data_IF_918368609436
#
_entry.id   IF_918368609436
#
_cell.length_a   1.000
_cell.length_b   1.000
_cell.length_c   1.000
_cell.angle_alpha   90.00
_cell.angle_beta   90.00
_cell.angle_gamma   90.00
#
_symmetry.space_group_name_H-M   'P 1'
#
loop_
_entity.id
_entity.type
_entity.pdbx_description
1 polymer ?
#
# COMPACT_ATOMS: atom_id res chain seq x y z
N UNK A 1 31.94 6.56 -5.48
CA UNK A 1 30.08 6.52 -5.49
C UNK A 1 29.56 5.83 -5.99
N UNK A 2 29.53 4.95 -7.61
CA UNK A 2 28.87 4.26 -7.94
C UNK A 2 28.64 2.90 -7.21
N UNK A 3 29.47 2.67 -6.13
CA UNK A 3 28.93 1.17 -5.84
C UNK A 3 28.25 1.85 -4.49
N UNK A 4 27.99 2.91 -4.06
CA UNK A 4 27.62 3.42 -2.86
C UNK A 4 26.01 3.09 -3.73
N UNK A 5 25.90 3.54 -4.70
CA UNK A 5 24.31 3.82 -5.62
C UNK A 5 23.95 2.50 -5.36
N UNK A 6 24.27 1.88 -5.93
CA UNK A 6 24.03 -0.19 -6.03
C UNK A 6 23.96 -0.47 -5.03
N UNK A 7 24.83 -0.01 -3.49
CA UNK A 7 24.12 -0.30 -2.79
C UNK A 7 22.72 0.18 -2.17
N UNK A 8 22.32 1.17 -2.13
CA UNK A 8 21.04 2.34 -2.32
C UNK A 8 19.70 1.49 -2.94
N UNK A 9 20.76 1.21 -4.70
CA UNK A 9 19.44 0.57 -5.26
C UNK A 9 18.95 -0.63 -4.65
N UNK A 10 19.93 -1.86 -4.15
CA UNK A 10 19.56 -3.17 -3.51
C UNK A 10 18.54 -3.07 -2.18
N UNK A 11 19.08 -1.83 -1.89
CA UNK A 11 18.43 -1.54 0.38
C UNK A 11 16.99 -1.22 -0.75
N UNK A 12 16.35 -0.17 -1.70
CA UNK A 12 15.40 0.40 -1.89
C UNK A 12 14.41 -1.11 -2.19
N UNK A 13 14.93 -2.07 -2.15
CA UNK A 13 14.27 -3.50 -3.07
C UNK A 13 14.32 -4.38 -1.61
N UNK A 14 15.39 -4.53 -0.58
CA UNK A 14 15.53 -5.50 0.07
C UNK A 14 14.84 -4.98 1.28
N UNK A 15 14.27 -3.76 1.79
CA UNK A 15 13.70 -3.58 2.85
C UNK A 15 12.15 -3.66 2.63
N UNK A 16 11.22 -3.39 1.79
CA UNK A 16 10.14 -3.83 1.80
C UNK A 16 10.01 -5.37 1.86
N UNK A 17 11.12 -5.85 0.74
CA UNK A 17 10.87 -7.39 1.31
C UNK A 17 11.32 -7.87 2.63
N UNK A 18 12.13 -7.82 2.99
CA UNK A 18 12.47 -8.09 4.23
C UNK A 18 10.98 -8.14 5.23
N UNK A 19 10.44 -6.47 5.26
CA UNK A 19 9.77 -6.51 5.82
C UNK A 19 7.95 -7.43 5.72
N UNK A 20 8.00 -7.90 4.29
CA UNK A 20 6.77 -8.78 4.00
C UNK A 20 7.34 -10.38 4.37
N UNK A 21 8.65 -10.73 4.35
CA UNK A 21 9.10 -11.87 4.72
C UNK A 21 8.91 -12.27 6.28
N UNK A 22 9.17 -10.96 7.24
CA UNK A 22 9.05 -10.91 8.65
C UNK A 22 7.57 -10.93 9.12
N UNK A 23 6.58 -10.16 8.28
CA UNK A 23 5.08 -10.14 7.97
C UNK A 23 4.53 -11.24 7.90
N UNK A 24 5.09 -12.38 7.07
CA UNK A 24 4.95 -13.49 6.81
C UNK A 24 4.83 -14.62 7.58
N UNK A 25 6.28 -14.88 8.08
CA UNK A 25 6.41 -15.51 9.09
C UNK A 25 5.95 -15.40 10.58
N UNK A 26 5.62 -14.40 10.74
CA UNK A 26 5.01 -14.09 11.96
C UNK A 26 3.37 -14.28 12.29
N UNK A 27 2.89 -14.05 11.21
CA UNK A 27 1.14 -13.87 10.85
C UNK A 27 0.68 -14.43 9.32
N UNK A 28 1.51 -14.70 8.57
CA UNK A 28 0.67 -15.59 7.63
C UNK A 28 0.02 -14.68 6.72
N UNK A 29 -0.04 -13.66 6.10
CA UNK A 29 -1.04 -12.75 5.18
C UNK A 29 -1.17 -14.09 3.99
N UNK A 30 -1.75 -13.46 3.08
CA UNK A 30 -2.09 -14.37 1.69
C UNK A 30 -1.37 -13.91 0.96
N UNK A 31 -0.77 -14.24 0.17
CA UNK A 31 0.09 -13.64 -0.94
C UNK A 31 -1.22 -12.69 -2.06
N UNK A 32 -2.13 -13.01 -2.23
CA UNK A 32 -3.27 -11.79 -2.66
C UNK A 32 -3.01 -10.68 -2.42
N UNK A 33 -2.77 -10.38 -1.18
CA UNK A 33 -2.44 -8.86 -0.71
C UNK A 33 -1.77 -8.26 -1.17
N UNK A 34 -0.29 -9.23 -1.21
CA UNK A 34 1.04 -8.60 -1.97
C UNK A 34 0.61 -8.21 -3.39
N UNK A 35 0.15 -8.94 -4.58
CA UNK A 35 -0.34 -8.83 -5.75
C UNK A 35 -1.39 -7.62 -5.18
N UNK A 36 -2.23 -7.50 -4.74
CA UNK A 36 -2.87 -6.50 -4.66
C UNK A 36 -2.24 -5.21 -4.47
N UNK A 37 -1.48 -4.78 -3.29
CA UNK A 37 -0.61 -3.45 -3.01
C UNK A 37 -0.02 -3.22 -4.51
N UNK A 38 0.58 -4.32 -4.94
CA UNK A 38 1.41 -3.92 -6.57
C UNK A 38 0.62 -3.83 -7.67
N UNK A 39 -1.06 -4.12 -8.01
CA UNK A 39 -1.53 -3.77 -8.63
C UNK A 39 -2.17 -2.17 -8.49
N UNK A 40 -2.56 -1.98 -7.11
CA UNK A 40 -2.90 -0.67 -6.61
C UNK A 40 -1.73 0.23 -7.27
N UNK A 41 -1.12 0.75 -6.61
CA UNK A 41 0.19 1.07 -7.37
C UNK A 41 0.28 1.62 -8.82
N UNK A 42 0.17 0.31 -9.47
CA UNK A 42 0.47 0.46 -11.37
C UNK A 42 -0.93 0.86 -11.72
N UNK A 43 -2.10 0.58 -11.14
CA UNK A 43 -3.26 1.51 -12.08
C UNK A 43 -3.21 2.35 -11.30
N UNK A 44 -3.20 2.72 -9.81
CA UNK A 44 -3.13 3.78 -9.93
C UNK A 44 -1.72 5.49 -10.63
N UNK A 45 -0.74 4.93 -10.86
CA UNK A 45 0.48 5.48 -11.13
C UNK A 45 0.86 5.58 -12.67
N UNK A 46 0.23 4.04 -13.10
CA UNK A 46 0.72 3.86 -14.39
C UNK A 46 -0.47 4.65 -15.49
N UNK A 47 -1.29 4.20 -15.06
CA UNK A 47 -3.47 4.25 -15.84
C UNK A 47 -3.79 5.64 -15.73
N UNK A 48 -3.95 5.74 -14.79
CA UNK A 48 -4.99 6.87 -13.64
C UNK A 48 -4.55 8.28 -13.80
N UNK A 49 -3.03 8.55 -12.90
CA UNK A 49 -2.57 9.36 -13.03
C UNK A 49 -2.60 10.03 -14.64
N UNK A 50 -1.81 9.75 -15.74
CA UNK A 50 -1.35 9.81 -16.94
C UNK A 50 -2.37 9.94 -17.75
N UNK A 51 -3.89 9.31 -17.21
CA UNK A 51 -5.37 9.73 -18.23
C UNK A 51 -5.86 10.54 -17.45
N UNK A 52 -5.72 11.29 -15.75
CA UNK A 52 -6.08 12.53 -15.66
C UNK A 52 -5.40 13.66 -16.38
N UNK A 53 -3.79 13.76 -16.42
CA UNK A 53 -2.72 14.35 -16.46
C UNK A 53 -3.15 15.19 -18.17
N UNK A 54 -3.51 13.99 -18.78
CA UNK A 54 -3.81 14.08 -20.46
C UNK A 54 -5.53 14.54 -20.22
N UNK A 55 -6.02 14.36 -19.38
CA UNK A 55 -7.66 14.94 -19.24
C UNK A 55 -6.95 16.63 -18.98
N UNK A 56 -6.69 16.89 -18.02
CA UNK A 56 -6.11 18.07 -17.74
C UNK A 56 -5.58 18.98 -18.66
N UNK A 57 -4.76 18.38 -19.83
CA UNK A 57 -4.20 18.87 -20.70
C UNK A 57 -5.37 19.58 -21.65
N UNK A 58 -6.17 19.05 -21.64
CA UNK A 58 -7.38 18.89 -22.98
C UNK A 58 -7.88 20.44 -22.52
N UNK A 59 -8.26 20.63 -21.10
CA UNK A 59 -8.82 21.44 -20.65
C UNK A 59 -7.89 22.99 -20.32
N UNK A 60 -6.86 23.04 -20.74
CA UNK A 60 -5.62 24.31 -20.87
C UNK A 60 -4.79 23.98 -19.63
N UNK A 61 -5.00 23.03 -18.86
CA UNK A 61 -4.44 22.90 -17.54
C UNK A 61 -3.04 21.36 -17.83
N UNK A 62 -2.75 22.20 -18.90
CA UNK A 62 -1.16 21.66 -19.67
C UNK A 62 -0.10 21.37 -18.64
N UNK A 63 1.01 20.75 -19.65
CA UNK A 63 2.32 21.16 -18.57
C UNK A 63 2.92 22.90 -18.68
N UNK A 64 2.89 23.77 -19.90
CA UNK A 64 2.45 24.91 -19.43
C UNK A 64 2.38 26.26 -18.41
N UNK A 65 0.99 25.88 -18.35
CA UNK A 65 0.37 26.07 -16.96
C UNK A 65 1.02 25.86 -15.85
N UNK A 66 1.45 24.06 -16.20
CA UNK A 66 2.15 24.01 -14.25
C UNK A 66 3.42 24.68 -14.66
N UNK A 67 3.96 24.92 -15.61
CA UNK A 67 5.56 25.60 -15.46
C UNK A 67 5.26 27.13 -14.79
N UNK A 68 4.52 27.55 -15.44
CA UNK A 68 3.98 28.92 -14.88
C UNK A 68 3.90 29.21 -13.67
N UNK A 69 3.20 28.13 -12.82
CA UNK A 69 2.18 27.94 -11.18
C UNK A 69 2.92 26.45 -10.39
N UNK A 70 4.54 26.39 -10.34
CA UNK A 70 5.07 25.53 -9.64
C UNK A 70 4.66 25.17 -8.39
N UNK A 71 3.95 25.96 -7.56
CA UNK A 71 3.62 26.03 -6.27
C UNK A 71 1.98 24.96 -6.25
N UNK A 72 1.84 25.78 -7.48
CA UNK A 72 0.04 25.29 -7.82
C UNK A 72 0.37 24.00 -8.25
N UNK A 73 1.49 23.32 -9.16
CA UNK A 73 1.43 22.17 -9.59
C UNK A 73 2.08 20.84 -8.57
N UNK A 74 3.29 21.33 -7.73
CA UNK A 74 3.44 20.70 -6.31
C UNK A 74 1.76 19.83 -5.72
N UNK A 75 1.23 21.34 -5.45
CA UNK A 75 0.25 20.70 -4.02
C UNK A 75 -0.92 19.84 -5.27
N UNK A 76 -0.91 20.11 -6.60
CA UNK A 76 -2.11 19.12 -7.27
C UNK A 76 -1.44 17.75 -7.57
N UNK A 77 -0.69 17.81 -7.50
CA UNK A 77 0.51 16.42 -8.20
C UNK A 77 0.39 15.41 -6.38
N UNK A 78 0.57 16.08 -5.26
CA UNK A 78 0.53 15.65 -4.37
C UNK A 78 -1.49 15.13 -4.37
N UNK A 79 -1.99 16.21 -4.05
CA UNK A 79 -3.23 15.83 -4.31
C UNK A 79 -3.95 15.07 -4.87
N UNK A 80 -3.39 14.96 -6.22
CA UNK A 80 -3.78 13.75 -7.09
C UNK A 80 -3.31 12.06 -7.02
N UNK A 81 -2.33 12.76 -6.55
CA UNK A 81 -1.64 11.44 -6.27
C UNK A 81 -2.22 10.64 -4.83
N UNK A 82 -2.40 11.41 -3.82
CA UNK A 82 -2.76 11.27 -2.90
C UNK A 82 -4.38 10.04 -2.87
N UNK A 83 -5.08 10.94 -3.30
CA UNK A 83 -6.31 10.28 -3.36
C UNK A 83 -6.45 9.38 -4.52
N UNK A 84 -5.61 9.59 -5.21
CA UNK A 84 -5.72 7.90 -6.26
C UNK A 84 -5.30 6.94 -5.91
N UNK A 85 -3.93 6.61 -5.52
CA UNK A 85 -3.06 6.22 -4.79
C UNK A 85 -4.34 5.43 -3.57
N UNK A 86 -4.68 6.03 -2.53
CA UNK A 86 -5.94 5.71 -2.03
C UNK A 86 -7.17 4.91 -1.95
N UNK A 87 -8.14 5.86 -3.41
CA UNK A 87 -8.61 5.10 -3.54
C UNK A 87 -8.22 3.78 -4.37
N UNK A 88 -7.59 3.63 -5.11
CA UNK A 88 -6.87 2.01 -5.68
C UNK A 88 -7.03 1.00 -4.64
N UNK A 89 -6.11 1.85 -3.41
CA UNK A 89 -6.11 0.75 -2.14
C UNK A 89 -6.76 0.38 -1.71
N UNK A 90 -7.92 0.98 -1.47
CA UNK A 90 -9.30 1.28 -0.59
C UNK A 90 -10.13 0.10 -1.56
N UNK A 91 -10.25 0.26 -3.10
CA UNK A 91 -11.33 -0.17 -3.48
C UNK A 91 -10.42 -1.65 -4.45
N UNK A 92 -8.78 -1.76 -3.61
CA UNK A 92 -8.72 -3.53 -3.97
C UNK A 92 -9.34 -4.04 -2.62
N UNK A 93 -8.73 -3.22 -1.85
CA UNK A 93 -8.66 -4.00 -0.08
C UNK A 93 -10.41 -4.70 -0.45
N UNK A 94 -11.27 -3.57 -0.68
CA UNK A 94 -12.94 -3.61 -0.87
C UNK A 94 -12.99 -5.20 -1.30
N UNK A 95 -12.54 -5.09 -2.68
CA UNK A 95 -13.01 -6.03 -3.67
C UNK A 95 -12.17 -7.64 -3.06
N UNK A 96 -10.64 -7.58 -3.13
CA UNK A 96 -9.88 -8.67 -3.06
C UNK A 96 -10.16 -9.10 -1.88
N UNK A 97 -10.54 -8.30 -0.10
CA UNK A 97 -10.50 -8.97 0.60
C UNK A 97 -11.82 -9.41 1.27
N UNK A 98 -12.83 -9.01 0.59
CA UNK A 98 -14.55 -8.55 0.96
C UNK A 98 -14.73 -9.53 1.85
N UNK A 99 -14.33 -10.92 2.42
CA UNK A 99 -15.36 -11.48 3.60
C UNK A 99 -14.36 -12.25 4.53
N UNK A 100 -13.18 -12.77 3.78
CA UNK A 100 -12.20 -13.11 4.51
C UNK A 100 -10.75 -12.86 4.95
N UNK A 101 -10.63 -11.36 5.17
CA UNK A 101 -9.78 -10.58 5.34
C UNK A 101 -9.05 -10.13 6.87
N UNK A 102 -7.77 -10.79 7.11
CA UNK A 102 -7.22 -10.69 8.19
C UNK A 102 -6.65 -8.89 8.21
N UNK A 103 -6.38 -8.43 9.36
CA UNK A 103 -5.93 -7.12 9.28
C UNK A 103 -4.20 -7.24 8.95
N UNK A 104 -3.77 -8.22 9.04
CA UNK A 104 -1.91 -8.83 8.36
C UNK A 104 -2.14 -8.99 6.88
N UNK A 105 -3.20 -9.18 6.23
CA UNK A 105 -3.72 -8.88 4.66
C UNK A 105 -3.69 -7.50 4.75
N UNK A 106 -4.14 -6.25 5.14
CA UNK A 106 -4.33 -5.22 4.79
C UNK A 106 -2.89 -4.54 5.29
N UNK A 107 -1.76 -5.19 6.50
CA UNK A 107 -0.73 -4.85 6.50
C UNK A 107 0.43 -5.15 5.22
N UNK A 108 0.29 -6.48 4.96
CA UNK A 108 0.77 -6.98 3.54
C UNK A 108 0.83 -5.78 2.29
N UNK A 109 -0.66 -5.14 1.94
CA UNK A 109 -0.92 -4.37 0.61
C UNK A 109 -0.41 -3.10 1.02
N UNK A 110 -0.20 -2.62 1.74
CA UNK A 110 0.34 -1.20 2.39
C UNK A 110 1.89 -1.41 1.93
N UNK A 111 2.47 -2.23 2.62
CA UNK A 111 3.90 -2.90 2.28
C UNK A 111 4.32 -3.03 0.58
N UNK A 112 3.39 -4.19 0.48
CA UNK A 112 4.09 -4.06 -1.70
C UNK A 112 3.35 -2.83 -2.17
N UNK A 113 2.31 -2.23 -1.89
CA UNK A 113 2.34 -1.18 -2.56
C UNK A 113 3.73 -0.24 -2.46
N UNK A 114 4.22 0.27 -1.78
CA UNK A 114 5.25 0.50 -1.67
C UNK A 114 6.68 -0.35 -2.28
N UNK A 115 6.63 -1.39 -2.60
CA UNK A 115 7.53 -2.38 -2.96
C UNK A 115 7.96 -1.97 -4.77
N UNK A 116 6.47 -2.00 -5.22
CA UNK A 116 6.47 -1.73 -6.66
C UNK A 116 6.87 0.49 -6.38
N UNK A 117 7.01 0.87 -5.96
CA UNK A 117 7.66 2.57 -5.87
C UNK A 117 8.81 2.48 -5.69
N UNK A 118 9.41 1.37 -4.79
CA UNK A 118 10.91 0.88 -4.38
C UNK A 118 11.41 0.71 -5.81
N UNK A 119 10.81 -0.39 -6.05
CA UNK A 119 11.70 -0.95 -7.45
C UNK A 119 12.04 -0.08 -8.05
N UNK A 120 10.97 0.95 -8.60
CA UNK A 120 10.80 2.29 -9.58
C UNK A 120 12.23 3.08 -9.63
N UNK A 121 12.42 2.97 -8.16
CA UNK A 121 13.71 3.79 -7.56
C UNK A 121 14.87 3.00 -7.60
N UNK A 122 14.85 1.44 -7.23
CA UNK A 122 16.35 0.95 -7.48
C UNK A 122 16.41 1.09 -8.86
N UNK A 123 15.74 1.15 -10.02
CA UNK A 123 15.87 0.66 -11.28
C UNK A 123 16.62 2.01 -11.45
N UNK A 124 16.15 2.94 -11.07
CA UNK A 124 16.57 4.78 -11.54
C UNK A 124 17.90 4.72 -10.94
N UNK A 125 18.07 4.53 -9.83
CA UNK A 125 19.24 4.29 -9.17
C UNK A 125 20.49 3.32 -9.70
N UNK A 126 19.70 2.32 -9.84
CA UNK A 126 21.38 1.46 -10.84
C UNK A 126 21.11 1.35 -12.18
N UNK A 127 20.76 2.76 -12.95
CA UNK A 127 20.98 3.65 -13.80
C UNK A 127 21.60 4.73 -13.70
N UNK A 128 21.46 5.18 -12.81
CA UNK A 128 22.84 6.90 -12.32
C UNK A 128 23.53 5.73 -12.14
N UNK A 129 23.87 4.30 -11.05
CA UNK A 129 25.32 4.15 -10.95
C UNK A 129 26.26 3.99 -12.06
N UNK A 130 24.96 3.02 -13.12
CA UNK A 130 26.11 2.61 -14.47
C UNK A 130 26.40 3.51 -15.67
N UNK A 131 25.61 4.84 -15.36
CA UNK A 131 25.75 6.36 -15.97
C UNK A 131 27.13 6.95 -15.37
N UNK A 132 27.54 6.94 -14.22
CA UNK A 132 28.63 7.64 -13.60
C UNK A 132 29.81 6.55 -13.28
N UNK A 133 29.48 5.21 -13.25
CA UNK A 133 30.52 4.73 -13.37
C UNK A 133 31.12 4.42 -15.00
N UNK A 134 30.49 4.34 -16.20
CA UNK A 134 30.67 4.88 -17.29
C UNK A 134 31.64 6.41 -17.46
N UNK A 135 30.98 6.88 -17.00
CA UNK A 135 31.62 8.55 -16.93
C UNK A 135 33.63 8.14 -16.30
N UNK A 136 33.16 7.85 -15.29
CA UNK A 136 34.20 7.54 -14.67
C UNK A 136 35.54 6.74 -15.42
N UNK A 137 34.71 5.89 -16.30
CA UNK A 137 35.75 4.90 -17.50
C UNK A 137 36.12 6.18 -18.30
N UNK A 138 35.66 7.26 -18.73
CA UNK A 138 36.04 7.53 -19.73
C UNK A 138 34.70 7.34 -21.28
N UNK A 139 34.29 6.49 -20.43
CA UNK A 139 33.42 5.55 -21.88
C UNK A 139 31.91 6.09 -22.14
N UNK A 140 31.29 7.07 -21.70
CA UNK A 140 29.95 8.10 -21.75
C UNK A 140 29.43 7.71 -22.99
N UNK A 141 30.19 8.08 -24.00
CA UNK A 141 29.80 8.03 -25.41
C UNK A 141 29.25 6.87 -25.69
N UNK A 142 29.72 5.53 -25.46
CA UNK A 142 29.00 4.51 -25.22
C UNK A 142 27.32 3.96 -24.95
N UNK A 143 27.17 4.78 -23.92
CA UNK A 143 25.67 4.80 -23.85
C UNK A 143 24.78 5.66 -24.54
N UNK A 144 25.26 6.23 -25.26
CA UNK A 144 24.53 7.35 -26.54
C UNK A 144 23.56 6.45 -27.72
N UNK A 145 22.53 6.63 -27.08
CA UNK A 145 21.38 5.73 -28.03
C UNK A 145 20.27 7.43 -28.92
N UNK A 146 19.28 6.66 -29.73
CA UNK A 146 18.12 7.59 -30.10
C UNK A 146 17.72 8.33 -28.97
N UNK A 147 17.09 7.81 -28.10
CA UNK A 147 16.69 8.42 -26.33
C UNK A 147 17.70 8.91 -25.67
N UNK A 148 18.81 8.92 -25.58
CA UNK A 148 20.05 8.90 -24.46
C UNK A 148 20.98 9.88 -25.58
N UNK A 149 21.35 10.79 -25.41
CA UNK A 149 21.92 11.97 -26.11
C UNK A 149 22.84 12.30 -24.70
N UNK A 150 24.31 12.62 -25.80
CA UNK A 150 25.11 12.56 -24.88
C UNK A 150 25.03 14.18 -23.77
N UNK A 151 24.60 15.46 -24.37
CA UNK A 151 23.83 16.29 -23.11
C UNK A 151 23.08 15.66 -21.92
N UNK A 152 22.03 14.94 -22.19
CA UNK A 152 21.34 14.01 -21.63
C UNK A 152 21.77 13.71 -20.61
N UNK A 153 22.78 12.64 -20.81
CA UNK A 153 24.02 11.94 -20.16
C UNK A 153 24.73 13.00 -18.92
N UNK A 154 25.13 13.41 -19.80
CA UNK A 154 26.29 14.56 -18.91
C UNK A 154 25.63 15.45 -17.70
N UNK A 155 24.44 15.75 -18.41
CA UNK A 155 23.06 16.45 -17.55
C UNK A 155 23.00 15.72 -16.25
N UNK A 156 22.95 14.43 -16.41
CA UNK A 156 22.35 13.52 -15.28
C UNK A 156 23.43 13.23 -14.60
N UNK A 157 25.07 12.79 -15.10
CA UNK A 157 26.38 13.02 -14.57
C UNK A 157 26.33 14.25 -13.47
N UNK A 158 25.82 15.42 -13.79
CA UNK A 158 25.92 16.86 -13.01
C UNK A 158 24.51 16.28 -11.87
N UNK A 159 24.08 16.19 -12.21
CA UNK A 159 22.61 16.19 -11.42
C UNK A 159 22.90 15.11 -9.67
N UNK A 160 23.55 13.47 -10.50
CA UNK A 160 24.38 12.86 -9.81
C UNK A 160 25.55 13.16 -8.50
N UNK A 161 26.30 14.38 -9.22
CA UNK A 161 27.36 14.71 -8.34
C UNK A 161 27.11 15.64 -7.49
N UNK A 162 25.94 16.66 -8.17
CA UNK A 162 25.25 17.70 -7.22
C UNK A 162 24.22 17.36 -6.10
N UNK A 163 23.49 16.32 -6.53
CA UNK A 163 22.73 15.22 -5.43
C UNK A 163 23.60 14.75 -4.12
N UNK A 164 24.74 14.14 -4.26
CA UNK A 164 25.76 13.19 -3.70
C UNK A 164 25.18 12.09 -3.11
N UNK A 165 25.38 11.14 -2.91
CA UNK A 165 25.06 9.79 -2.29
C UNK A 165 24.05 9.85 -1.36
N UNK A 166 24.37 10.89 0.09
CA UNK A 166 23.59 11.22 0.40
C UNK A 166 21.75 11.23 0.45
N UNK A 167 21.77 11.83 -1.05
CA UNK A 167 20.25 12.52 -1.34
C UNK A 167 19.66 11.05 -1.16
N UNK A 168 20.41 10.17 -1.93
CA UNK A 168 19.62 8.62 -1.96
C UNK A 168 19.50 7.71 -0.90
N UNK A 169 20.54 8.22 -0.25
CA UNK A 169 19.87 7.38 1.63
C UNK A 169 18.73 8.15 1.99
N UNK A 170 18.47 10.00 1.98
CA UNK A 170 17.17 10.73 2.20
C UNK A 170 16.24 9.78 1.57
N UNK A 171 16.31 9.77 0.44
CA UNK A 171 15.40 8.96 -0.27
C UNK A 171 14.50 7.26 0.23
N UNK A 172 15.83 6.99 0.50
CA UNK A 172 15.49 5.60 1.19
C UNK A 172 15.19 5.53 2.29
N UNK A 173 15.19 6.52 3.24
CA UNK A 173 14.65 6.68 4.58
C UNK A 173 13.06 7.17 4.36
N UNK A 174 12.82 7.86 3.70
CA UNK A 174 11.82 8.68 2.99
C UNK A 174 11.05 7.40 2.47
N UNK A 175 10.79 6.94 1.60
CA UNK A 175 10.51 5.64 1.01
C UNK A 175 9.50 4.53 2.17
N UNK A 176 10.79 4.49 3.48
CA UNK A 176 10.80 3.62 4.84
C UNK A 176 9.54 4.39 5.51
N UNK A 177 9.55 5.67 5.71
CA UNK A 177 8.26 6.61 6.24
C UNK A 177 6.83 6.22 5.47
N UNK A 178 6.94 6.31 4.62
CA UNK A 178 5.71 6.12 3.36
C UNK A 178 5.23 4.74 2.98
N UNK A 179 6.37 3.61 3.40
CA UNK A 179 5.88 2.41 3.70
C UNK A 179 5.11 2.15 4.70
N UNK A 180 5.36 2.90 6.25
CA UNK A 180 4.82 3.08 7.35
C UNK A 180 3.60 3.68 7.46
N UNK A 181 3.49 4.81 6.68
CA UNK A 181 2.05 5.11 6.84
C UNK A 181 1.60 4.43 5.84
N UNK A 182 1.89 3.61 4.68
CA UNK A 182 0.74 3.32 3.47
C UNK A 182 -0.07 1.82 4.29
N UNK A 183 1.03 1.24 5.03
CA UNK A 183 0.64 0.05 6.42
C UNK A 183 -0.72 1.28 7.23
N UNK A 184 -0.62 1.94 7.98
CA UNK A 184 -1.36 2.45 8.81
C UNK A 184 -2.64 2.95 8.32
N UNK A 185 -2.62 3.45 6.94
CA UNK A 185 -4.03 3.91 5.84
C UNK A 185 -4.63 2.37 5.47
N UNK A 186 -4.21 1.73 5.11
CA UNK A 186 -4.47 0.66 4.66
C UNK A 186 -5.04 -0.52 6.14
N UNK A 187 -4.55 0.12 7.37
CA UNK A 187 -5.20 -0.33 8.75
C UNK A 187 -6.79 0.40 8.69
N UNK A 188 -6.74 1.59 8.39
CA UNK A 188 -8.03 2.56 8.27
C UNK A 188 -8.84 2.09 7.34
N UNK A 189 -8.32 1.86 6.01
CA UNK A 189 -9.20 1.31 4.87
C UNK A 189 -9.93 -0.14 5.31
N UNK A 190 -9.34 -1.42 5.78
CA UNK A 190 -9.54 -2.31 6.73
C UNK A 190 -10.93 -2.29 7.57
N UNK A 191 -10.89 -1.15 8.64
CA UNK A 191 -11.50 -0.53 9.41
C UNK A 191 -12.77 -0.15 8.67
N UNK A 192 -12.69 0.54 7.92
CA UNK A 192 -13.78 1.25 7.03
C UNK A 192 -14.68 -0.16 5.78
N UNK A 193 -13.58 -0.77 5.79
CA UNK A 193 -14.69 -1.84 5.09
C UNK A 193 -15.15 -3.06 6.08
N UNK A 194 -14.44 -3.14 7.20
CA UNK A 194 -15.10 -4.24 8.33
C UNK A 194 -16.27 -3.79 9.19
N UNK A 195 -16.39 -2.32 9.15
CA UNK A 195 -17.36 -1.46 10.20
C UNK A 195 -18.66 -0.50 9.06
N UNK A 196 -18.29 -1.19 7.51
CA UNK A 196 -19.18 -0.46 6.94
C UNK A 196 -19.52 0.68 6.78
N UNK A 197 -18.55 1.47 7.42
CA UNK A 197 -18.49 3.05 7.33
C UNK A 197 -17.09 3.98 6.69
N UNK A 198 -18.05 4.99 5.51
CA UNK A 198 -16.65 5.87 5.28
C UNK A 198 -16.07 6.54 6.19
N UNK A 199 -16.58 6.96 7.49
CA UNK A 199 -15.97 7.76 8.31
C UNK A 199 -14.28 7.27 8.44
N UNK A 200 -13.82 6.29 8.51
CA UNK A 200 -12.10 6.04 8.22
C UNK A 200 -11.52 5.91 6.85
N UNK A 201 -12.51 6.09 6.20
CA UNK A 201 -11.73 6.21 4.86
C UNK A 201 -11.53 7.26 4.51
N UNK A 202 -12.21 8.20 4.71
CA UNK A 202 -11.78 9.65 4.63
C UNK A 202 -11.09 10.11 5.44
N UNK A 203 -11.03 9.88 7.32
CA UNK A 203 -9.90 10.06 7.91
C UNK A 203 -8.78 9.44 7.41
N UNK A 204 -8.43 8.47 6.83
CA UNK A 204 -7.33 7.93 6.60
C UNK A 204 -7.03 8.84 4.80
N UNK A 205 -7.47 8.95 3.79
CA UNK A 205 -7.69 9.72 3.28
C UNK A 205 -6.54 11.17 3.20
N UNK A 206 -7.43 12.11 4.24
CA UNK A 206 -7.23 13.21 4.62
C UNK A 206 -6.18 13.12 5.55
N UNK A 207 -5.69 12.66 6.49
CA UNK A 207 -4.56 12.41 6.89
C UNK A 207 -3.45 12.12 5.94
N UNK A 208 -3.27 11.11 4.83
CA UNK A 208 -2.37 11.29 4.14
C UNK A 208 -1.92 12.27 3.00
N UNK A 209 -3.36 12.69 2.90
CA UNK A 209 -3.74 14.04 1.74
C UNK A 209 -2.55 15.25 2.63
N UNK A 210 -3.09 15.32 4.21
CA UNK A 210 -1.74 16.32 4.97
C UNK A 210 -0.53 15.98 5.35
N UNK A 211 0.06 14.43 5.40
CA UNK A 211 1.33 14.50 5.54
C UNK A 211 1.93 14.65 4.46
N UNK A 212 1.55 13.75 3.15
CA UNK A 212 2.38 14.05 2.41
C UNK A 212 2.33 15.32 1.56
N UNK A 213 1.27 16.72 1.61
CA UNK A 213 1.59 17.85 1.96
C UNK A 213 2.81 18.34 1.79
N UNK A 214 2.54 17.79 3.70
CA UNK A 214 3.51 18.45 4.59
C UNK A 214 5.33 17.96 4.52
N UNK A 215 5.43 16.82 3.67
CA UNK A 215 6.35 16.19 3.15
C UNK A 215 7.17 17.00 1.55
N UNK A 216 5.88 17.17 1.70
CA UNK A 216 6.42 17.81 -0.46
C UNK A 216 6.88 19.45 0.20
N UNK A 217 6.09 19.99 1.01
CA UNK A 217 6.49 21.56 1.47
C UNK A 217 7.88 21.62 2.43
N UNK A 218 7.95 20.31 3.26
CA UNK A 218 9.59 20.52 3.65
C UNK A 218 10.35 20.53 3.22
N UNK A 219 10.20 20.04 1.75
CA UNK A 219 11.54 19.58 0.69
C UNK A 219 11.31 21.13 -0.01
N UNK A 220 9.98 21.77 -0.15
CA UNK A 220 9.86 22.95 -1.15
C UNK A 220 10.67 23.67 -0.26
N UNK A 221 10.37 24.37 0.91
CA UNK A 221 10.54 25.27 1.72
C UNK A 221 11.92 25.39 2.44
N UNK A 222 12.22 24.09 2.94
CA UNK A 222 13.16 23.87 3.88
C UNK A 222 14.38 22.90 3.80
N UNK A 223 14.86 22.68 2.41
CA UNK A 223 15.36 21.37 1.86
C UNK A 223 15.49 20.33 3.14
N UNK A 224 16.67 19.52 2.68
CA UNK A 224 16.99 18.45 2.62
C UNK A 224 16.79 17.94 4.75
N UNK A 225 16.83 18.82 5.30
CA UNK A 225 16.59 18.97 6.83
C UNK A 225 15.58 19.24 7.18
N UNK A 226 14.38 19.82 6.88
CA UNK A 226 13.10 19.79 7.37
C UNK A 226 12.47 18.29 6.43
N UNK A 227 12.78 18.20 5.26
CA UNK A 227 11.98 16.88 4.59
C UNK A 227 12.49 15.80 5.41
N UNK A 228 14.12 15.37 6.11
CA UNK A 228 13.82 14.23 7.07
C UNK A 228 13.06 14.27 8.02
N UNK A 229 12.96 15.88 8.89
CA UNK A 229 12.50 15.66 9.99
C UNK A 229 10.90 15.52 9.97
N UNK A 230 10.20 15.61 8.70
CA UNK A 230 9.19 15.67 8.25
C UNK A 230 8.75 14.24 8.54
N UNK A 231 9.65 13.72 7.53
CA UNK A 231 9.81 12.20 6.98
C UNK A 231 9.97 11.34 8.74
N UNK A 232 11.20 11.76 9.81
CA UNK A 232 11.11 11.14 11.02
C UNK A 232 9.69 11.06 11.66
N UNK A 233 8.90 12.17 12.09
CA UNK A 233 7.59 12.84 12.53
C UNK A 233 6.67 11.65 11.68
N UNK A 234 6.55 11.71 10.41
CA UNK A 234 5.29 10.97 9.95
C UNK A 234 5.48 9.09 9.97
N UNK A 235 6.96 8.89 10.51
CA UNK A 235 7.41 7.38 10.31
C UNK A 235 6.78 7.33 12.09
N UNK A 236 7.38 7.90 12.84
CA UNK A 236 6.69 7.97 14.67
C UNK A 236 5.11 7.83 14.75
N UNK A 237 4.37 8.75 13.99
CA UNK A 237 3.03 8.79 13.95
C UNK A 237 2.43 7.71 13.42
N UNK A 238 3.28 7.10 11.98
CA UNK A 238 2.64 6.00 11.10
C UNK A 238 2.75 4.69 12.33
N UNK A 239 3.61 4.08 12.77
CA UNK A 239 4.53 3.85 13.99
C UNK A 239 3.15 3.87 15.25
N UNK A 240 2.99 4.48 16.06
CA UNK A 240 1.86 4.63 17.17
C UNK A 240 0.74 4.52 16.83
N UNK A 241 0.15 4.67 15.33
CA UNK A 241 -0.88 4.01 14.81
C UNK A 241 -1.12 2.76 15.04
N UNK A 242 0.26 2.21 14.03
CA UNK A 242 -0.16 1.06 13.33
C UNK A 242 -0.05 0.01 15.05
N UNK A 243 0.95 0.31 16.10
CA UNK A 243 1.35 -0.42 17.35
C UNK A 243 -0.15 0.17 18.29
N UNK A 244 -0.88 0.67 18.23
CA UNK A 244 -2.45 1.62 18.52
C UNK A 244 -3.70 0.27 17.89
N UNK A 245 -3.36 -0.31 16.83
CA UNK A 245 -4.04 -0.53 15.98
C UNK A 245 -4.02 -2.02 16.21
N UNK A 246 -3.15 -2.46 16.52
CA UNK A 246 -2.49 -4.04 16.45
C UNK A 246 -2.71 -4.21 18.23
N UNK A 247 -2.69 -3.71 18.96
CA UNK A 247 -2.78 -3.68 20.28
C UNK A 247 -4.12 -4.04 20.47
N UNK A 248 -5.27 -3.09 20.14
CA UNK A 248 -6.36 -3.31 19.98
C UNK A 248 -6.98 -4.55 19.62
N UNK A 249 -6.61 -4.76 18.29
CA UNK A 249 -6.84 -6.14 17.34
C UNK A 249 -6.62 -6.83 18.45
N UNK A 250 -5.55 -7.40 19.08
CA UNK A 250 -5.27 -8.59 19.93
C UNK A 250 -6.03 -8.74 21.20
N UNK A 251 -6.59 -7.47 21.73
CA UNK A 251 -7.66 -7.78 23.09
C UNK A 251 -8.69 -8.07 22.59
N UNK A 252 -9.39 -7.24 21.42
CA UNK A 252 -10.74 -7.90 20.50
C UNK A 252 -10.47 -9.43 20.28
N UNK A 253 -9.14 -10.12 19.85
CA UNK A 253 -9.17 -11.38 19.88
C UNK A 253 -9.05 -11.97 20.78
N UNK A 254 -8.38 -11.93 22.22
CA UNK A 254 -8.52 -12.72 23.14
C UNK A 254 -9.90 -12.61 23.80
N UNK A 255 -10.79 -11.46 23.79
CA UNK A 255 -12.08 -11.21 24.33
C UNK A 255 -13.10 -12.55 23.69
N UNK A 256 -12.56 -12.57 22.34
CA UNK A 256 -13.59 -12.93 21.23
C UNK A 256 -13.22 -14.74 21.45
N UNK A 257 -11.88 -14.99 22.04
CA UNK A 257 -11.77 -16.53 22.36
C UNK A 257 -12.02 -16.88 23.86
N UNK A 258 -11.85 -16.00 24.51
CA UNK A 258 -12.63 -16.03 26.11
C UNK A 258 -14.42 -16.13 25.72
N UNK A 259 -14.82 -15.69 25.66
CA UNK A 259 -16.40 -16.03 24.90
C UNK A 259 -16.87 -17.15 24.31
N UNK A 260 -15.96 -17.48 23.61
CA UNK A 260 -16.06 -19.00 22.78
C UNK A 260 -15.78 -20.00 23.60
N UNK A 261 -14.64 -19.80 24.56
CA UNK A 261 -14.28 -21.16 25.73
C UNK A 261 -15.61 -21.03 26.76
N UNK A 262 -15.94 -20.09 27.34
CA UNK A 262 -16.98 -19.98 28.00
C UNK A 262 -18.56 -20.98 27.46
N UNK A 263 -19.04 -20.01 26.13
CA UNK A 263 -19.81 -20.96 25.64
C UNK A 263 -19.54 -22.33 25.29
N UNK A 264 -18.22 -22.87 25.19
CA UNK A 264 -18.16 -24.46 25.14
C UNK A 264 -18.04 -25.29 26.13
N UNK A 265 -18.03 -24.10 27.54
CA UNK A 265 -17.93 -24.85 28.75
C UNK A 265 -19.49 -25.28 29.15
N UNK A 266 -20.33 -23.95 28.95
CA UNK A 266 -21.98 -23.70 28.95
C UNK A 266 -22.48 -24.88 28.28
N UNK A 267 -21.91 -24.98 27.36
CA UNK A 267 -22.52 -26.61 26.60
C UNK A 267 -22.25 -27.65 26.92
N UNK A 268 -21.11 -28.14 27.37
CA UNK A 268 -20.86 -29.12 28.18
C UNK A 268 -21.23 -29.46 29.84
N UNK A 269 -21.74 -28.18 30.16
CA UNK A 269 -22.26 -28.67 31.55
C UNK A 269 -23.70 -28.40 31.33
N UNK A 270 -24.51 -28.12 30.35
CA UNK A 270 -25.80 -28.25 30.51
C UNK A 270 -26.34 -29.55 30.47
N UNK A 271 -27.56 -30.03 30.90
CA UNK A 271 -27.95 -31.57 31.06
C UNK A 271 -28.47 -31.88 30.31
N UNK A 272 -27.70 -33.14 29.98
CA UNK A 272 -28.10 -34.18 28.67
C UNK A 272 -29.93 -34.09 28.23
N UNK A 273 -30.20 -33.81 27.37
CA UNK A 273 -31.99 -33.77 27.10
C UNK A 273 -32.63 -35.17 27.66
N UNK A 274 -33.26 -34.94 28.67
CA UNK A 274 -33.94 -35.89 29.37
C UNK A 274 -34.55 -36.88 27.98
N UNK A 275 -34.28 -38.25 27.88
CA UNK A 275 -34.87 -38.89 26.83
C UNK A 275 -35.80 -39.14 27.28
N UNK A 276 -36.85 -38.66 28.10
CA UNK A 276 -38.43 -39.06 27.89
C UNK A 276 -39.35 -38.43 27.36
N UNK A 277 -38.69 -37.99 25.66
CA UNK A 277 -39.98 -38.09 24.66
C UNK A 277 -40.09 -39.14 24.76
N UNK A 278 -41.48 -39.83 24.99
CA UNK A 278 -42.37 -40.96 24.38
C UNK A 278 -42.78 -41.10 23.25
N UNK A 279 -41.93 -42.06 22.17
CA UNK A 279 -42.12 -42.82 21.11
C UNK A 279 -43.68 -42.25 20.42
N UNK A 280 -43.77 -41.23 19.26
CA UNK A 280 -45.17 -41.49 18.76
C UNK A 280 -45.76 -43.08 18.31
N UNK A 281 -46.41 -43.41 18.70
CA UNK A 281 -47.21 -44.81 18.09
C UNK A 281 -47.24 -44.40 16.28
N UNK A 282 -46.95 -45.39 15.96
CA UNK A 282 -47.52 -45.99 14.30
C UNK A 282 -48.75 -45.62 14.58
N UNK A 283 -49.52 -45.07 13.70
CA UNK A 283 -50.65 -45.10 13.21
C UNK A 283 -50.48 -45.18 11.65
N UNK A 284 -50.59 -46.54 11.02
CA UNK A 284 -51.06 -46.52 9.99
C UNK A 284 -51.64 -46.14 9.43
N UNK A 285 -51.91 -44.96 8.07
CA UNK A 285 -52.74 -45.19 7.42
C UNK A 285 -51.82 -45.07 6.26
N UNK A 286 -52.53 -46.44 5.31
CA UNK A 286 -52.59 -46.13 3.08
C UNK A 286 -53.31 -45.31 3.24
N UNK A 287 -52.38 -45.12 1.56
CA UNK A 287 -53.24 -44.74 0.13
C UNK A 287 -52.83 -43.59 -0.48
N UNK A 288 -52.12 -44.21 -1.58
CA UNK A 288 -52.51 -43.47 -3.29
C UNK A 288 -51.80 -42.18 -3.08
N UNK A 289 -50.62 -42.72 -4.33
CA UNK A 289 -50.77 -42.75 -5.72
C UNK A 289 -50.72 -41.43 -6.62
N UNK A 290 -50.13 -41.16 -7.93
CA UNK A 290 -50.61 -40.73 -9.17
C UNK A 290 -49.37 -39.12 -8.66
N UNK A 291 -48.24 -39.11 -9.73
CA UNK A 291 -47.73 -39.13 -10.61
C UNK A 291 -48.20 -37.62 -11.56
N UNK A 292 -46.80 -37.13 -12.69
CA UNK A 292 -47.04 -36.25 -13.63
C UNK A 292 -46.03 -35.42 -13.06
N UNK A 293 -44.84 -35.45 -13.79
CA UNK A 293 -44.40 -34.75 -15.14
C UNK A 293 -43.98 -33.56 -15.43
N UNK A 294 -43.12 -33.18 -16.09
CA UNK A 294 -42.97 -31.94 -17.03
C UNK A 294 -41.93 -30.71 -16.14
N UNK A 295 -41.13 -30.49 -16.60
CA UNK A 295 -40.21 -30.24 -17.76
C UNK A 295 -40.48 -28.65 -18.48
N UNK A 296 -39.33 -28.30 -18.45
CA UNK A 296 -39.31 -27.17 -19.32
C UNK A 296 -38.63 -25.68 -18.13
N UNK A 297 -37.46 -24.73 -18.47
CA UNK A 297 -36.88 -24.04 -19.22
C UNK A 297 -35.79 -23.67 -18.58
#
# INVERSE_FOLDING_TARGET
MHIQLYIAAGLFILVPVVCLVILHFIHRYRFTAVIGGVAAYFVATQLLIPLISMMMATIGLGEEFWLSHRFGSEVMNVFLNSILHDLMLFLILKFTLKNRSRVYDAAAMGISFWLADSLRYALSTSTYARVYQMYQAGRLSEMVTETATMESLESAVNDIVSAGVGAYYVQLFSIFSLTALSVALCLFFYLSVKRKTGAFLLMGMGAHLLLLLAVDLALYFGGSVWYITVNAIVLVLSCIVIWRFMASYREQQRAMAQKQMAYKQSLKSAPAPSSSASKPEAADSEDSETAETESNE
#
